data_IF_733311320063
#
_entry.id   IF_733311320063
#
_cell.length_a   1.000
_cell.length_b   1.000
_cell.length_c   1.000
_cell.angle_alpha   90.00
_cell.angle_beta   90.00
_cell.angle_gamma   90.00
#
_symmetry.space_group_name_H-M   'P 1'
#
loop_
_entity.id
_entity.type
_entity.pdbx_description
1 polymer ?
#
# COMPACT_ATOMS: atom_id res chain seq x y z
N UNK A 1 54.39 -25.00 37.84
CA UNK A 1 53.59 -24.24 37.64
C UNK A 1 53.98 -22.48 37.51
N UNK A 2 52.85 -22.20 36.58
CA UNK A 2 52.78 -20.76 36.18
C UNK A 2 51.98 -19.73 36.93
N UNK A 3 52.92 -19.00 38.23
CA UNK A 3 51.95 -17.72 38.76
C UNK A 3 51.58 -16.59 37.91
N UNK A 4 50.26 -17.28 37.28
CA UNK A 4 49.95 -16.15 36.65
C UNK A 4 49.15 -14.99 37.72
N UNK A 5 49.75 -13.80 37.50
CA UNK A 5 49.37 -12.64 38.37
C UNK A 5 48.16 -12.50 38.20
N UNK A 6 47.45 -12.35 39.46
CA UNK A 6 45.83 -11.26 39.54
C UNK A 6 45.33 -10.67 38.63
N UNK A 7 46.78 -9.99 37.82
CA UNK A 7 46.63 -8.71 36.94
C UNK A 7 46.50 -9.47 35.40
N UNK A 8 46.72 -10.29 35.32
CA UNK A 8 46.94 -11.10 34.14
C UNK A 8 45.99 -11.66 33.63
N UNK A 9 45.11 -12.27 34.97
CA UNK A 9 44.43 -12.88 35.14
C UNK A 9 42.24 -12.27 34.57
N UNK A 10 42.73 -11.15 35.21
CA UNK A 10 41.79 -10.61 34.95
C UNK A 10 41.58 -9.85 33.91
N UNK A 11 42.85 -9.54 32.76
CA UNK A 11 42.92 -9.46 31.44
C UNK A 11 42.88 -10.35 30.38
N UNK A 12 43.17 -11.28 30.84
CA UNK A 12 42.56 -12.57 30.23
C UNK A 12 41.01 -13.31 29.94
N UNK A 13 39.98 -12.66 31.30
CA UNK A 13 38.74 -12.87 31.61
C UNK A 13 38.12 -11.86 31.02
N UNK A 14 38.63 -10.65 30.96
CA UNK A 14 38.15 -9.50 30.10
C UNK A 14 37.84 -9.66 28.67
N UNK A 15 39.30 -9.94 28.45
CA UNK A 15 39.40 -10.31 27.11
C UNK A 15 38.76 -11.48 25.86
N UNK A 16 38.42 -12.29 27.12
CA UNK A 16 37.31 -13.53 26.67
C UNK A 16 35.88 -13.19 26.79
N UNK A 17 35.36 -12.32 27.66
CA UNK A 17 33.99 -11.58 27.32
C UNK A 17 34.09 -10.65 26.42
N UNK A 18 34.64 -10.04 26.30
CA UNK A 18 34.51 -9.15 25.04
C UNK A 18 34.58 -9.96 24.01
N UNK A 19 35.14 -11.41 23.29
CA UNK A 19 34.99 -11.76 22.02
C UNK A 19 33.93 -12.91 22.07
N UNK A 20 33.19 -13.32 23.55
CA UNK A 20 31.68 -13.74 23.36
C UNK A 20 30.77 -12.87 22.99
N UNK A 21 30.73 -11.09 23.43
CA UNK A 21 29.71 -10.09 23.07
C UNK A 21 30.18 -10.03 21.91
N UNK A 22 31.54 -9.93 20.87
CA UNK A 22 31.75 -9.86 19.65
C UNK A 22 30.90 -10.80 18.95
N UNK A 23 31.40 -12.15 19.18
CA UNK A 23 30.63 -13.15 18.76
C UNK A 23 29.46 -13.31 18.23
N UNK A 24 28.87 -13.35 19.56
CA UNK A 24 27.45 -12.63 19.26
C UNK A 24 26.78 -12.31 18.54
N UNK A 25 27.27 -10.65 18.76
CA UNK A 25 26.79 -9.46 17.55
C UNK A 25 26.80 -9.74 16.28
N UNK A 26 28.14 -10.41 16.21
CA UNK A 26 28.39 -11.23 14.91
C UNK A 26 27.77 -11.76 14.04
N UNK A 27 26.86 -12.92 15.27
CA UNK A 27 26.02 -13.47 14.49
C UNK A 27 24.56 -13.03 14.44
N UNK A 28 24.55 -12.08 15.07
CA UNK A 28 23.22 -11.68 15.47
C UNK A 28 22.99 -10.85 13.44
N UNK A 29 23.93 -10.18 13.55
CA UNK A 29 24.35 -9.17 12.44
C UNK A 29 24.28 -9.88 11.15
N UNK A 30 24.83 -11.28 10.93
CA UNK A 30 24.49 -12.01 10.26
C UNK A 30 23.65 -12.32 9.73
N UNK A 31 23.03 -13.08 10.95
CA UNK A 31 21.40 -12.95 10.53
C UNK A 31 20.23 -12.36 10.18
N UNK A 32 20.32 -10.87 10.95
CA UNK A 32 19.80 -9.74 10.18
C UNK A 32 19.79 -9.86 9.08
N UNK A 33 21.35 -9.80 8.12
CA UNK A 33 21.59 -9.58 6.99
C UNK A 33 20.96 -10.94 5.78
N UNK A 34 21.13 -11.82 6.68
CA UNK A 34 20.37 -12.87 5.37
C UNK A 34 18.63 -12.69 5.64
N UNK A 35 18.24 -12.81 6.49
CA UNK A 35 16.82 -12.23 6.33
C UNK A 35 16.62 -11.00 5.66
N UNK A 36 17.43 -10.06 5.77
CA UNK A 36 17.04 -8.66 4.79
C UNK A 36 17.27 -9.34 3.42
N UNK A 37 18.24 -10.20 3.08
CA UNK A 37 18.33 -10.29 1.95
C UNK A 37 17.71 -11.33 0.71
N UNK A 38 17.33 -12.19 2.33
CA UNK A 38 16.06 -13.08 1.76
C UNK A 38 14.53 -12.33 1.27
N UNK A 39 14.14 -11.14 2.23
CA UNK A 39 13.06 -10.89 2.13
C UNK A 39 13.21 -9.65 0.61
N UNK A 40 14.50 -9.00 0.15
CA UNK A 40 14.88 -8.38 -1.39
C UNK A 40 14.80 -9.04 -1.96
N UNK A 41 15.34 -10.32 -2.10
CA UNK A 41 14.85 -11.55 -2.91
C UNK A 41 13.54 -11.78 -3.65
N UNK A 42 13.06 -12.25 -2.57
CA UNK A 42 11.28 -12.57 -2.93
C UNK A 42 10.81 -11.44 -3.74
N UNK A 43 10.87 -10.36 -3.02
CA UNK A 43 10.29 -8.90 -3.81
C UNK A 43 10.45 -8.61 -5.05
N UNK A 44 11.80 -8.65 -5.68
CA UNK A 44 12.33 -8.44 -7.04
C UNK A 44 11.53 -9.66 -7.89
N UNK A 45 12.03 -11.10 -7.18
CA UNK A 45 11.19 -12.13 -7.82
C UNK A 45 9.69 -12.29 -8.03
N UNK A 46 8.77 -11.82 -6.47
CA UNK A 46 7.53 -10.84 -6.95
C UNK A 46 7.55 -9.87 -7.87
N UNK A 47 7.85 -8.93 -7.89
CA UNK A 47 7.65 -7.83 -8.46
C UNK A 47 8.21 -8.20 -10.28
N UNK A 48 9.11 -8.71 -10.36
CA UNK A 48 9.59 -9.41 -12.01
C UNK A 48 8.22 -10.21 -12.42
N UNK A 49 7.81 -11.14 -11.63
CA UNK A 49 6.43 -11.79 -12.02
C UNK A 49 5.35 -11.00 -12.40
N UNK A 50 5.23 -10.43 -11.55
CA UNK A 50 3.97 -9.04 -12.08
C UNK A 50 4.36 -8.60 -13.18
N UNK A 51 5.48 -8.01 -13.51
CA UNK A 51 5.83 -7.38 -14.93
C UNK A 51 5.76 -8.71 -16.45
N UNK A 52 6.09 -9.45 -15.76
CA UNK A 52 5.63 -10.47 -17.15
C UNK A 52 4.68 -11.07 -17.29
N UNK A 53 3.74 -10.59 -15.83
CA UNK A 53 1.80 -10.73 -15.93
C UNK A 53 1.42 -9.89 -16.60
N UNK A 54 2.19 -8.76 -16.26
CA UNK A 54 1.42 -7.72 -17.12
C UNK A 54 1.62 -7.09 -18.99
N UNK A 55 2.18 -7.84 -19.01
CA UNK A 55 2.75 -8.29 -20.59
C UNK A 55 1.89 -9.13 -21.24
N UNK A 56 1.58 -10.37 -20.42
CA UNK A 56 0.88 -11.39 -21.33
C UNK A 56 -0.55 -11.55 -20.62
N UNK A 57 -0.68 -12.04 -19.77
CA UNK A 57 -2.28 -12.57 -19.34
C UNK A 57 -2.93 -11.42 -18.88
N UNK A 58 -2.26 -10.60 -17.97
CA UNK A 58 -2.76 -9.07 -17.94
C UNK A 58 -3.15 -8.01 -19.12
N UNK A 59 -2.90 -8.36 -19.87
CA UNK A 59 -3.12 -7.56 -21.29
C UNK A 59 -4.45 -8.54 -21.61
N UNK A 60 -4.44 -9.98 -21.34
CA UNK A 60 -5.96 -10.28 -21.74
C UNK A 60 -7.01 -9.84 -20.83
N UNK A 61 -6.92 -9.69 -19.63
CA UNK A 61 -7.74 -9.63 -18.73
C UNK A 61 -8.36 -8.00 -18.67
N UNK A 62 -7.84 -7.38 -19.53
CA UNK A 62 -7.60 -5.90 -19.60
C UNK A 62 -8.67 -5.69 -20.68
N UNK A 63 -7.98 -6.81 -21.81
CA UNK A 63 -9.43 -6.82 -22.99
C UNK A 63 -10.28 -7.27 -22.69
N UNK A 64 -10.79 -8.73 -22.09
CA UNK A 64 -11.39 -8.90 -21.06
C UNK A 64 -12.20 -8.13 -20.87
N UNK A 65 -11.59 -7.35 -19.55
CA UNK A 65 -12.47 -6.27 -18.97
C UNK A 65 -13.08 -5.54 -19.86
N UNK A 66 -12.71 -4.45 -20.84
CA UNK A 66 -13.28 -3.78 -21.60
C UNK A 66 -14.40 -4.12 -22.07
N UNK A 67 -14.27 -5.54 -22.69
CA UNK A 67 -15.35 -6.03 -23.67
C UNK A 67 -16.38 -7.28 -22.80
N UNK A 68 -16.49 -6.84 -21.50
CA UNK A 68 -17.49 -7.14 -21.29
C UNK A 68 -19.01 -6.54 -21.47
N UNK A 69 -19.61 -7.61 -21.76
CA UNK A 69 -21.19 -7.66 -22.16
C UNK A 69 -21.91 -8.65 -22.06
N UNK A 70 -23.29 -8.46 -22.28
CA UNK A 70 -24.03 -9.09 -21.73
C UNK A 70 -24.39 -10.51 -21.98
N UNK A 71 -23.99 -10.80 -22.78
CA UNK A 71 -23.47 -11.90 -23.44
C UNK A 71 -22.66 -12.98 -22.61
N UNK A 72 -21.31 -12.10 -22.42
CA UNK A 72 -20.11 -13.17 -21.72
C UNK A 72 -20.20 -12.63 -20.25
N UNK A 73 -21.07 -12.15 -19.83
CA UNK A 73 -20.92 -11.47 -18.32
C UNK A 73 -21.32 -12.72 -17.59
N UNK A 74 -20.37 -13.12 -16.21
CA UNK A 74 -20.53 -14.19 -15.41
C UNK A 74 -20.17 -13.21 -14.21
N UNK A 75 -20.89 -13.23 -13.42
CA UNK A 75 -20.57 -12.21 -12.19
C UNK A 75 -19.49 -13.08 -11.20
N UNK A 76 -19.42 -14.34 -10.88
CA UNK A 76 -18.52 -14.89 -10.43
C UNK A 76 -17.34 -14.58 -10.68
N UNK A 77 -16.99 -14.77 -11.93
CA UNK A 77 -15.42 -14.79 -12.84
C UNK A 77 -15.19 -13.03 -12.97
N UNK A 78 -16.34 -12.42 -13.00
CA UNK A 78 -15.76 -10.74 -12.74
C UNK A 78 -15.57 -10.59 -10.95
N UNK A 79 -16.45 -11.14 -10.06
CA UNK A 79 -16.05 -10.68 -8.66
C UNK A 79 -14.70 -11.71 -8.49
N UNK A 80 -14.00 -13.00 -9.27
CA UNK A 80 -12.84 -12.97 -8.69
C UNK A 80 -11.25 -12.44 -9.27
N UNK A 81 -11.87 -11.98 -10.60
CA UNK A 81 -10.85 -11.13 -11.29
C UNK A 81 -10.79 -9.97 -10.14
N UNK A 82 -11.79 -8.75 -10.08
CA UNK A 82 -11.76 -7.54 -9.07
C UNK A 82 -10.74 -8.47 -7.92
N UNK A 83 -11.08 -9.55 -6.90
CA UNK A 83 -10.29 -9.94 -6.01
C UNK A 83 -8.82 -10.46 -6.15
N UNK A 84 -8.88 -11.33 -7.03
CA UNK A 84 -7.67 -11.38 -7.74
C UNK A 84 -6.44 -9.95 -8.31
N UNK A 85 -6.92 -9.23 -8.80
CA UNK A 85 -6.14 -7.60 -9.39
C UNK A 85 -6.49 -7.07 -7.75
N UNK A 86 -6.90 -6.84 -6.54
CA UNK A 86 -7.08 -6.19 -5.70
C UNK A 86 -5.60 -7.00 -4.57
N UNK A 87 -5.65 -8.33 -4.72
CA UNK A 87 -4.65 -9.10 -3.79
C UNK A 87 -3.13 -9.16 -4.52
N UNK A 88 -3.36 -8.87 -5.79
CA UNK A 88 -1.91 -8.26 -6.26
C UNK A 88 -1.25 -7.25 -6.16
N UNK A 89 -2.34 -5.91 -6.79
CA UNK A 89 -1.67 -4.49 -5.88
C UNK A 89 -1.51 -4.66 -4.64
N UNK A 90 -1.98 -5.33 -3.19
CA UNK A 90 -1.76 -5.34 -1.98
C UNK A 90 -0.23 -6.28 -2.01
N UNK A 91 -0.17 -7.05 -2.70
CA UNK A 91 1.07 -8.01 -2.51
C UNK A 91 2.34 -6.95 -2.76
N UNK A 92 2.13 -6.51 -4.34
CA UNK A 92 3.16 -5.52 -4.88
C UNK A 92 3.37 -4.42 -4.07
N UNK A 93 2.08 -3.51 -3.50
CA UNK A 93 2.52 -2.69 -2.73
C UNK A 93 3.62 -3.04 -1.10
N UNK A 94 3.32 -4.57 -1.11
CA UNK A 94 4.60 -4.55 0.24
C UNK A 94 5.73 -5.16 -0.39
N UNK A 95 6.01 -5.52 -1.54
CA UNK A 95 6.95 -5.83 -2.01
C UNK A 95 7.87 -4.57 -2.29
N UNK A 96 7.47 -3.75 -3.23
CA UNK A 96 7.73 -2.12 -3.37
C UNK A 96 8.09 -2.11 -1.37
N UNK A 97 7.20 -1.71 -0.77
CA UNK A 97 7.53 -1.52 0.47
C UNK A 97 8.79 -2.00 1.30
N UNK A 98 8.79 -3.34 0.47
CA UNK A 98 10.22 -3.79 1.11
C UNK A 98 11.48 -3.49 0.85
N UNK A 99 11.35 -2.95 -0.78
CA UNK A 99 12.69 -2.54 -1.29
C UNK A 99 13.02 -0.87 -1.29
N UNK A 100 12.06 -0.30 -0.79
CA UNK A 100 12.15 0.82 -0.38
C UNK A 100 13.04 1.03 1.21
N UNK A 101 12.42 0.36 1.86
CA UNK A 101 13.05 0.14 3.52
C UNK A 101 14.90 -0.47 3.19
N UNK A 102 14.48 -1.47 2.74
CA UNK A 102 15.81 -2.11 2.60
C UNK A 102 17.01 -1.82 1.64
N UNK A 103 16.82 -1.51 0.09
CA UNK A 103 17.35 -1.37 -0.84
C UNK A 103 17.97 -0.24 -1.30
N UNK A 104 19.10 -0.48 -1.88
CA UNK A 104 19.89 1.17 -2.38
C UNK A 104 19.69 0.84 -3.46
N UNK A 105 19.39 0.00 -4.64
CA UNK A 105 19.75 -0.52 -5.57
C UNK A 105 19.12 0.69 -6.59
N UNK A 106 20.05 1.16 -7.82
CA UNK A 106 19.52 1.29 -8.66
C UNK A 106 18.36 0.41 -9.67
N UNK A 107 18.46 -0.87 -9.79
CA UNK A 107 17.81 -1.92 -10.48
C UNK A 107 16.14 -1.99 -9.53
N UNK A 108 16.39 -2.17 -8.20
CA UNK A 108 15.61 -2.22 -7.35
C UNK A 108 14.45 -0.91 -7.57
N UNK A 109 14.76 0.13 -7.80
CA UNK A 109 14.39 1.28 -8.42
C UNK A 109 13.30 1.21 -9.28
N UNK A 110 14.10 1.07 -10.28
CA UNK A 110 13.49 0.56 -12.30
C UNK A 110 12.94 -0.48 -11.90
N UNK A 111 12.82 -1.59 -10.93
CA UNK A 111 11.35 -2.39 -10.78
C UNK A 111 10.26 -2.00 -10.20
N UNK A 112 10.86 -1.44 -9.01
CA UNK A 112 9.48 -0.77 -8.13
C UNK A 112 8.80 0.42 -9.06
N UNK A 113 9.16 1.40 -9.69
CA UNK A 113 9.04 2.53 -10.84
C UNK A 113 7.68 1.31 -11.61
N UNK A 114 8.41 0.40 -12.62
CA UNK A 114 7.62 -0.48 -13.28
C UNK A 114 6.45 -1.05 -12.45
N UNK A 115 6.80 -1.43 -11.56
CA UNK A 115 5.53 -2.48 -10.46
C UNK A 115 4.54 -1.15 -10.24
N UNK A 116 5.35 0.05 -9.94
CA UNK A 116 4.29 0.81 -9.66
C UNK A 116 3.53 1.60 -10.66
N UNK A 117 3.94 1.20 -11.66
CA UNK A 117 2.81 1.66 -12.82
C UNK A 117 1.64 0.81 -13.23
N UNK A 118 2.23 -0.75 -13.11
CA UNK A 118 1.59 -1.33 -13.09
C UNK A 118 -0.03 -2.15 -12.09
N UNK A 119 0.26 -1.24 -11.29
CA UNK A 119 -0.71 -1.69 -10.52
C UNK A 119 -1.73 -0.22 -10.44
N UNK A 120 -1.05 1.03 -10.67
CA UNK A 120 -1.47 2.05 -10.55
C UNK A 120 -2.55 2.56 -11.38
N UNK A 121 -2.23 1.70 -12.56
CA UNK A 121 -2.39 1.79 -14.38
C UNK A 121 -3.32 0.61 -14.89
N UNK A 122 -2.68 -0.62 -15.04
CA UNK A 122 -3.10 -1.55 -15.47
C UNK A 122 -3.84 -2.30 -14.49
N UNK A 123 -3.68 -2.90 -13.45
CA UNK A 123 -5.01 -3.29 -12.10
C UNK A 123 -5.88 -2.49 -11.79
N UNK A 124 -5.86 -0.96 -11.80
CA UNK A 124 -6.90 -0.30 -11.40
C UNK A 124 -7.90 -0.36 -12.60
N UNK A 125 -7.46 -0.69 -14.25
CA UNK A 125 -8.18 -0.58 -15.60
C UNK A 125 -8.43 -1.79 -15.31
N UNK A 126 -8.47 -2.28 -15.31
CA UNK A 126 -9.05 -3.96 -15.21
C UNK A 126 -10.05 -3.86 -14.53
N UNK A 127 -9.87 -3.47 -13.07
CA UNK A 127 -10.97 -3.36 -11.93
C UNK A 127 -11.85 -2.41 -12.69
N UNK A 128 -11.72 -1.06 -12.77
CA UNK A 128 -12.85 0.12 -13.13
C UNK A 128 -13.37 -0.44 -14.70
N UNK A 129 -12.65 -0.80 -15.56
CA UNK A 129 -13.85 -1.55 -16.53
C UNK A 129 -14.78 -2.78 -16.29
N UNK A 130 -14.11 -3.58 -15.82
CA UNK A 130 -15.25 -4.50 -14.64
C UNK A 130 -16.06 -3.83 -14.31
N UNK A 131 -16.04 -3.32 -13.49
CA UNK A 131 -16.61 -2.53 -12.58
C UNK A 131 -17.82 -1.48 -13.04
N UNK A 132 -17.91 -0.93 -14.15
CA UNK A 132 -18.47 0.41 -15.17
C UNK A 132 -19.08 -0.91 -15.92
N UNK A 133 -18.56 -1.68 -16.55
CA UNK A 133 -19.49 -1.96 -17.78
C UNK A 133 -20.53 -3.60 -16.99
N UNK A 134 -20.09 -4.20 -15.89
CA UNK A 134 -20.91 -5.19 -14.81
C UNK A 134 -22.28 -3.94 -14.50
N UNK A 135 -21.72 -3.28 -13.84
CA UNK A 135 -23.05 -2.13 -14.08
C UNK A 135 -23.98 -1.69 -14.51
N UNK A 136 -23.62 -1.22 -16.16
CA UNK A 136 -24.22 -0.73 -17.12
C UNK A 136 -24.96 -2.11 -17.68
N UNK A 137 -24.57 -3.32 -17.50
CA UNK A 137 -25.06 -4.66 -17.43
C UNK A 137 -26.38 -4.95 -16.39
N UNK A 138 -25.90 -5.24 -15.41
CA UNK A 138 -26.57 -5.77 -14.26
C UNK A 138 -27.50 -4.19 -13.63
N UNK A 139 -27.21 -2.78 -13.45
CA UNK A 139 -28.23 -1.88 -13.52
C UNK A 139 -27.99 -1.96 -11.81
N UNK A 140 -26.62 -2.78 -10.97
CA UNK A 140 -26.46 -2.43 -9.71
C UNK A 140 -25.94 -1.20 -9.25
N UNK A 141 -26.98 -0.67 -8.18
CA UNK A 141 -26.27 1.04 -7.76
C UNK A 141 -25.59 1.30 -7.00
N UNK A 142 -24.62 0.05 -6.69
CA UNK A 142 -23.46 -0.29 -5.63
C UNK A 142 -22.76 -1.08 -7.01
N UNK A 143 -20.97 -0.81 -6.59
CA UNK A 143 -20.13 -1.22 -7.13
C UNK A 143 -19.56 -2.62 -6.13
N UNK A 144 -19.38 -2.89 -5.62
CA UNK A 144 -19.01 -3.95 -4.76
C UNK A 144 -20.10 -4.62 -3.04
N UNK A 145 -21.02 -3.32 -2.79
CA UNK A 145 -21.49 -3.90 -1.71
C UNK A 145 -22.99 -4.99 -2.24
N UNK A 146 -23.05 -4.99 -3.26
CA UNK A 146 -24.32 -6.04 -4.04
C UNK A 146 -23.59 -7.29 -3.52
N UNK A 147 -22.21 -7.84 -3.70
CA UNK A 147 -21.61 -8.67 -3.61
C UNK A 147 -20.71 -9.09 -2.32
N UNK A 148 -21.04 -9.91 -1.21
CA UNK A 148 -20.43 -9.99 -0.15
C UNK A 148 -18.72 -10.14 -0.42
N UNK A 149 -18.73 -11.34 -1.04
CA UNK A 149 -17.28 -11.84 -1.19
C UNK A 149 -16.47 -11.05 -1.94
N UNK A 150 -17.47 -9.81 -2.68
CA UNK A 150 -16.22 -8.83 -3.55
C UNK A 150 -16.02 -7.67 -2.07
N UNK A 151 -17.15 -7.36 -1.40
CA UNK A 151 -16.95 -6.37 -0.75
C UNK A 151 -16.18 -6.61 0.39
N UNK A 152 -16.02 -7.71 0.90
CA UNK A 152 -15.07 -8.38 1.55
C UNK A 152 -13.94 -8.44 1.83
N UNK A 153 -13.24 -8.56 0.20
CA UNK A 153 -11.99 -8.20 -0.11
C UNK A 153 -11.68 -6.80 -0.16
N UNK A 154 -12.56 -6.14 -0.73
CA UNK A 154 -12.80 -4.62 -0.89
C UNK A 154 -12.15 -4.25 0.66
N UNK A 155 -12.95 -4.49 1.77
CA UNK A 155 -12.94 -4.34 3.02
C UNK A 155 -11.34 -4.61 3.51
N UNK A 156 -10.91 -5.81 3.33
CA UNK A 156 -9.28 -6.33 3.48
C UNK A 156 -8.30 -5.17 3.40
N UNK A 157 -8.35 -5.26 1.59
CA UNK A 157 -7.82 -4.47 0.92
C UNK A 157 -7.57 -2.51 1.64
N UNK A 158 -8.05 -2.00 1.54
CA UNK A 158 -8.80 -1.03 1.90
C UNK A 158 -7.81 -0.90 3.43
N UNK A 159 -8.40 -1.78 4.43
CA UNK A 159 -7.91 -1.95 6.03
C UNK A 159 -6.01 -1.94 5.74
N UNK A 160 -5.83 -2.75 4.64
CA UNK A 160 -4.53 -2.84 4.66
C UNK A 160 -4.03 -1.36 3.95
N UNK A 161 -4.04 -0.68 3.31
CA UNK A 161 -3.69 0.51 2.82
C UNK A 161 -3.91 1.39 3.83
N UNK A 162 -4.74 1.07 4.85
CA UNK A 162 -5.28 2.63 5.78
C UNK A 162 -4.20 2.07 6.87
N UNK A 163 -3.84 0.71 6.86
CA UNK A 163 -2.87 0.53 8.42
C UNK A 163 -1.37 1.17 7.50
N UNK A 164 -1.11 0.82 6.32
CA UNK A 164 0.16 0.83 5.91
C UNK A 164 0.22 3.00 6.51
N UNK A 165 -0.80 3.64 5.95
CA UNK A 165 -0.81 4.88 5.60
C UNK A 165 -0.17 5.43 7.11
N UNK A 166 -1.06 4.92 7.82
CA UNK A 166 -1.05 5.31 9.09
C UNK A 166 0.58 5.21 9.62
N UNK A 167 1.09 3.55 10.06
CA UNK A 167 1.87 3.33 10.53
C UNK A 167 3.31 3.90 10.00
N UNK A 168 3.27 4.29 8.15
CA UNK A 168 5.00 4.43 7.88
C UNK A 168 4.87 6.03 7.30
N UNK A 169 3.22 6.72 7.66
CA UNK A 169 3.64 8.24 7.24
C UNK A 169 2.84 9.08 8.73
N UNK A 170 2.18 8.44 9.32
CA UNK A 170 1.69 9.38 10.61
C UNK A 170 2.70 8.66 11.37
N UNK A 171 3.10 7.57 12.06
CA UNK A 171 3.59 6.97 13.08
C UNK A 171 4.79 7.23 12.48
N UNK A 172 5.45 7.64 11.44
CA UNK A 172 7.22 7.72 10.70
C UNK A 172 7.59 6.52 10.66
N UNK A 173 6.88 5.17 10.49
CA UNK A 173 8.31 4.06 10.46
C UNK A 173 8.61 3.85 9.27
N UNK A 174 8.99 4.45 8.31
CA UNK A 174 9.19 3.85 7.11
C UNK A 174 10.53 5.45 7.46
N UNK A 175 11.93 5.16 7.23
CA UNK A 175 12.70 6.15 7.12
C UNK A 175 13.83 5.53 6.07
N UNK A 176 13.31 5.60 4.79
CA UNK A 176 13.75 5.59 3.67
C UNK A 176 14.83 7.26 3.29
N UNK A 177 15.97 7.15 2.97
CA UNK A 177 16.97 8.64 2.99
C UNK A 177 16.47 8.59 1.47
N UNK A 178 16.06 7.79 0.73
CA UNK A 178 16.05 7.86 -0.54
C UNK A 178 14.73 8.27 -1.21
N UNK A 179 14.66 9.21 -2.52
CA UNK A 179 13.39 9.52 -3.24
C UNK A 179 12.75 8.99 -3.67
N UNK A 180 13.49 8.49 -4.95
CA UNK A 180 13.00 7.30 -5.86
C UNK A 180 12.31 6.21 -5.60
N UNK A 181 12.93 5.25 -4.66
CA UNK A 181 11.83 4.50 -3.84
C UNK A 181 10.92 5.02 -3.37
N UNK A 182 10.73 6.01 -2.68
CA UNK A 182 9.58 6.41 -1.37
C UNK A 182 8.77 6.84 -2.26
N UNK A 183 9.03 7.58 -3.35
CA UNK A 183 7.70 7.81 -4.12
C UNK A 183 6.70 6.96 -4.81
N UNK A 184 7.69 5.92 -5.27
CA UNK A 184 6.53 4.47 -6.06
C UNK A 184 5.92 4.11 -4.77
N UNK A 185 6.50 3.68 -4.01
CA UNK A 185 5.75 3.00 -2.51
C UNK A 185 4.36 3.59 -2.42
N UNK A 186 4.88 5.36 -2.27
CA UNK A 186 3.49 6.33 -1.44
C UNK A 186 2.76 6.75 -2.41
N UNK A 187 3.06 6.79 -3.53
CA UNK A 187 2.03 6.82 -4.80
C UNK A 187 1.41 5.94 -4.92
N UNK A 188 1.67 4.48 -5.08
CA UNK A 188 0.82 3.17 -5.12
C UNK A 188 0.06 3.21 -3.82
N UNK A 189 0.59 3.61 -2.87
CA UNK A 189 -0.60 3.44 -1.50
C UNK A 189 -1.62 4.57 -1.29
N UNK A 190 -0.90 5.83 -1.89
CA UNK A 190 -1.95 7.03 -1.70
C UNK A 190 -3.01 6.92 -2.78
N UNK A 191 -2.56 6.64 -3.94
CA UNK A 191 -3.49 6.47 -5.33
C UNK A 191 -4.77 5.55 -5.26
N UNK A 192 -4.34 4.24 -4.89
CA UNK A 192 -5.22 2.54 -4.40
C UNK A 192 -6.18 3.46 -3.33
N UNK A 193 -5.29 3.92 -2.41
CA UNK A 193 -6.05 3.91 -1.10
C UNK A 193 -7.28 5.00 -1.19
N UNK A 194 -6.85 6.55 -2.45
CA UNK A 194 -8.05 7.54 -2.77
C UNK A 194 -9.10 6.81 -3.45
N UNK A 195 -8.62 6.09 -4.55
CA UNK A 195 -9.88 5.37 -5.60
C UNK A 195 -10.87 4.48 -5.07
N UNK A 196 -10.28 3.53 -4.11
CA UNK A 196 -10.99 2.63 -3.08
C UNK A 196 -11.98 2.90 -2.50
N UNK A 197 -11.45 4.50 -1.60
CA UNK A 197 -12.00 4.80 -0.68
C UNK A 197 -13.16 5.39 -0.92
N UNK A 198 -13.28 6.27 -2.28
CA UNK A 198 -14.09 7.32 -2.74
C UNK A 198 -15.41 5.99 -3.33
N UNK A 199 -15.15 4.85 -4.10
CA UNK A 199 -16.08 3.87 -4.07
C UNK A 199 -16.86 3.35 -3.07
N UNK A 200 -16.03 3.03 -2.30
CA UNK A 200 -16.57 2.39 -0.39
C UNK A 200 -17.14 3.12 0.34
N UNK A 201 -17.18 4.90 -0.06
CA UNK A 201 -17.68 5.65 0.91
C UNK A 201 -19.10 5.30 0.15
N UNK A 202 -18.89 5.79 -1.45
CA UNK A 202 -20.28 6.23 -2.36
C UNK A 202 -21.23 5.16 -2.24
N UNK A 203 -21.02 3.21 -2.06
CA UNK A 203 -21.27 1.96 -1.62
C UNK A 203 -22.27 2.48 -0.57
N UNK A 204 -21.27 2.68 1.01
CA UNK A 204 -21.73 2.79 1.53
C UNK A 204 -23.53 3.87 1.94
N UNK A 205 -22.90 5.00 1.90
CA UNK A 205 -24.09 5.58 1.79
C UNK A 205 -25.30 5.87 0.93
N UNK A 206 -24.98 5.07 -0.70
CA UNK A 206 -26.30 4.29 -1.21
C UNK A 206 -27.14 3.42 -0.15
N UNK A 207 -26.56 2.55 0.37
CA UNK A 207 -27.20 1.41 0.72
C UNK A 207 -26.94 1.38 2.43
N UNK A 208 -27.01 2.41 3.19
CA UNK A 208 -26.56 2.85 4.63
C UNK A 208 -27.08 1.56 5.46
N UNK A 209 -26.22 1.01 6.44
CA UNK A 209 -27.17 0.04 7.32
C UNK A 209 -26.05 0.08 8.60
N UNK A 210 -26.33 0.43 10.13
CA UNK A 210 -25.86 0.31 10.94
C UNK A 210 -24.58 -1.06 11.60
N UNK A 211 -24.31 -1.83 10.37
CA UNK A 211 -23.83 -2.76 10.09
C UNK A 211 -22.35 -2.89 9.85
N UNK A 212 -22.11 -1.29 9.18
CA UNK A 212 -21.39 -1.10 8.94
C UNK A 212 -20.67 -0.03 10.35
N UNK A 213 -20.89 0.66 11.17
CA UNK A 213 -20.17 0.35 12.69
C UNK A 213 -19.54 -0.53 13.20
N UNK A 214 -18.06 -0.60 12.24
CA UNK A 214 -16.77 -2.17 12.74
C UNK A 214 -15.76 -1.52 12.52
N UNK A 215 -14.81 -2.35 13.26
CA UNK A 215 -13.49 -2.07 13.52
C UNK A 215 -12.50 -1.48 12.17
N UNK A 216 -12.78 -2.11 10.85
CA UNK A 216 -12.53 -1.54 10.36
C UNK A 216 -12.85 -0.65 9.62
N UNK A 217 -14.11 -0.64 9.44
CA UNK A 217 -14.70 0.92 8.39
C UNK A 217 -14.28 2.01 9.44
N UNK A 218 -14.30 2.17 11.11
CA UNK A 218 -14.06 3.17 11.52
C UNK A 218 -12.42 3.28 11.29
N UNK A 219 -11.27 2.57 11.18
CA UNK A 219 -9.88 2.39 10.70
C UNK A 219 -10.04 3.05 9.43
N UNK A 220 -10.59 3.03 8.30
CA UNK A 220 -10.81 3.30 6.79
C UNK A 220 -11.08 4.92 6.72
N UNK A 221 -11.92 5.00 7.46
CA UNK A 221 -12.62 6.63 7.41
C UNK A 221 -12.32 7.63 8.14
N UNK A 222 -11.43 6.95 9.36
CA UNK A 222 -10.68 7.53 10.54
C UNK A 222 -9.22 8.27 9.34
N UNK A 223 -8.56 7.13 9.16
CA UNK A 223 -7.55 7.20 7.77
C UNK A 223 -7.71 8.33 6.80
N UNK A 224 -8.94 8.05 6.28
CA UNK A 224 -9.41 9.29 5.51
C UNK A 224 -9.19 10.67 5.77
N UNK A 225 -10.28 11.13 7.03
CA UNK A 225 -10.38 12.37 7.43
C UNK A 225 -8.79 12.95 7.67
N UNK A 226 -7.75 12.09 7.46
CA UNK A 226 -6.16 12.45 8.33
C UNK A 226 -5.67 12.22 6.81
N UNK A 227 -6.19 11.97 5.60
CA UNK A 227 -5.47 11.65 4.24
C UNK A 227 -4.79 13.00 3.65
N UNK A 228 -5.42 14.15 3.91
CA UNK A 228 -4.38 15.98 4.02
C UNK A 228 -2.95 15.63 4.50
N UNK A 229 -3.50 15.23 5.87
CA UNK A 229 -2.09 15.61 6.88
C UNK A 229 -1.17 14.50 6.63
N UNK A 230 -1.54 13.19 6.20
CA UNK A 230 -0.58 12.37 5.59
C UNK A 230 0.20 12.45 4.66
N UNK A 231 -0.51 13.30 3.44
CA UNK A 231 -0.42 13.78 1.93
C UNK A 231 0.73 15.04 2.41
N UNK A 232 0.72 15.52 3.01
CA UNK A 232 1.62 16.80 3.81
C UNK A 232 2.66 15.93 4.27
N UNK A 233 2.55 14.92 5.18
CA UNK A 233 3.81 14.39 5.78
C UNK A 233 4.81 14.19 4.51
N UNK A 234 4.31 13.66 3.68
CA UNK A 234 4.69 12.95 2.72
C UNK A 234 5.69 13.95 1.52
N UNK A 235 4.64 15.06 1.65
CA UNK A 235 5.12 15.87 0.48
C UNK A 235 6.20 17.19 0.95
N UNK A 236 6.38 17.19 2.71
CA UNK A 236 7.64 17.64 3.61
C UNK A 236 8.81 16.64 3.82
N UNK A 237 8.16 15.10 3.33
CA UNK A 237 9.70 14.55 3.38
C UNK A 237 10.53 14.57 1.89
N UNK A 238 9.47 14.60 0.69
CA UNK A 238 10.01 14.72 -0.71
C UNK A 238 10.46 16.02 -0.54
N UNK A 239 10.23 17.28 -0.68
CA UNK A 239 10.57 18.57 -0.42
C UNK A 239 12.00 18.18 0.30
N UNK A 240 12.03 17.84 1.46
CA UNK A 240 13.65 17.57 2.15
C UNK A 240 14.95 16.77 1.16
N UNK A 241 14.36 16.11 0.67
CA UNK A 241 15.37 15.70 -0.46
C UNK A 241 15.97 16.95 -1.42
N UNK A 242 17.12 16.59 -1.03
CA UNK A 242 18.59 17.14 -1.24
C UNK A 242 18.71 17.19 -2.90
N UNK A 243 18.05 16.18 -3.19
CA UNK A 243 18.56 15.75 -4.80
C UNK A 243 17.82 16.09 -5.89
N UNK A 244 16.67 16.23 -5.55
CA UNK A 244 15.48 16.98 -7.01
C UNK A 244 15.78 18.53 -6.72
N UNK A 245 15.73 18.82 -7.71
CA UNK A 245 15.73 20.21 -8.35
C UNK A 245 14.31 20.90 -7.90
N UNK A 246 14.53 22.27 -8.23
CA UNK A 246 13.45 22.78 -7.11
C UNK A 246 12.23 23.09 -8.40
N UNK A 247 12.05 22.49 -9.84
CA UNK A 247 11.37 22.27 -10.53
C UNK A 247 10.24 21.35 -10.26
N UNK A 248 11.39 19.94 -10.63
CA UNK A 248 10.30 18.87 -9.67
C UNK A 248 9.82 18.83 -8.43
N UNK A 249 10.25 19.50 -7.79
CA UNK A 249 9.93 19.77 -6.30
C UNK A 249 8.10 20.13 -6.66
N UNK A 250 8.21 21.87 -7.12
CA UNK A 250 6.95 22.11 -7.39
C UNK A 250 5.89 21.58 -7.81
N UNK A 251 6.53 21.08 -9.10
CA UNK A 251 5.29 20.32 -10.03
C UNK A 251 4.83 18.86 -9.25
N UNK A 252 5.71 18.22 -8.74
CA UNK A 252 5.41 17.63 -7.80
C UNK A 252 3.99 17.78 -6.87
N UNK A 253 4.30 19.45 -5.97
CA UNK A 253 3.34 19.63 -5.02
C UNK A 253 1.89 20.40 -5.67
N UNK A 254 1.87 20.85 -7.17
CA UNK A 254 0.72 20.87 -7.48
C UNK A 254 0.19 19.56 -8.07
N UNK A 255 1.06 18.60 -8.26
CA UNK A 255 0.20 17.47 -8.66
C UNK A 255 -0.98 16.91 -7.51
N UNK A 256 0.09 16.75 -6.28
CA UNK A 256 -0.51 16.63 -5.00
C UNK A 256 -1.70 17.49 -4.83
N UNK A 257 -1.51 18.94 -4.63
CA UNK A 257 -2.46 19.71 -4.67
C UNK A 257 -3.76 19.02 -5.23
N UNK A 258 -3.66 19.20 -6.67
CA UNK A 258 -4.78 18.67 -7.52
C UNK A 258 -5.63 17.84 -6.98
N UNK A 259 -4.71 16.66 -6.33
CA UNK A 259 -5.10 14.95 -6.07
C UNK A 259 -6.06 15.73 -4.34
N UNK A 260 -5.62 16.74 -3.77
CA UNK A 260 -6.25 16.92 -2.46
C UNK A 260 -7.43 17.61 -2.90
N UNK A 261 -7.51 18.35 -3.83
CA UNK A 261 -8.66 19.27 -3.84
C UNK A 261 -9.64 18.75 -4.28
N UNK A 262 -9.63 17.41 -5.25
CA UNK A 262 -10.57 16.28 -6.42
C UNK A 262 -10.83 15.66 -4.90
N UNK A 263 -10.11 14.74 -3.82
CA UNK A 263 -10.42 14.20 -2.35
C UNK A 263 -11.29 15.42 -1.91
N UNK A 264 -11.22 16.46 -1.43
CA UNK A 264 -11.67 17.67 -0.88
C UNK A 264 -13.10 18.02 -1.36
N UNK A 265 -13.57 18.20 -2.65
CA UNK A 265 -14.75 18.31 -2.88
C UNK A 265 -16.16 17.79 -2.91
N UNK A 266 -15.72 16.47 -3.00
CA UNK A 266 -16.96 15.62 -2.63
C UNK A 266 -17.27 14.16 -1.81
N UNK A 267 -15.66 13.69 -1.61
CA UNK A 267 -15.72 12.53 -0.81
C UNK A 267 -15.73 12.82 0.78
N UNK A 268 -15.09 14.25 1.15
CA UNK A 268 -15.27 15.02 2.02
C UNK A 268 -16.63 15.10 3.08
N UNK A 269 -17.89 15.17 2.22
CA UNK A 269 -18.71 15.97 2.40
C UNK A 269 -19.62 14.22 2.89
N UNK A 270 -19.27 13.24 1.96
CA UNK A 270 -20.09 11.62 2.27
C UNK A 270 -19.72 11.19 2.98
N UNK A 271 -17.82 11.56 3.46
CA UNK A 271 -17.62 11.15 4.74
C UNK A 271 -17.55 11.48 5.77
N UNK A 272 -18.04 12.98 6.02
CA UNK A 272 -18.71 13.16 7.77
C UNK A 272 -19.97 13.36 7.46
N UNK A 273 -20.73 12.58 6.33
CA UNK A 273 -22.24 12.48 6.66
C UNK A 273 -22.24 10.86 6.66
N UNK A 274 -21.65 9.94 6.29
CA UNK A 274 -21.27 8.77 7.01
C UNK A 274 -20.83 8.56 8.50
N UNK A 275 -19.96 9.20 8.78
CA UNK A 275 -19.83 9.12 10.17
C UNK A 275 -20.51 9.62 10.94
N UNK A 276 -21.52 10.59 10.63
CA UNK A 276 -22.67 11.26 11.63
C UNK A 276 -23.32 10.27 11.90
N UNK A 277 -23.46 9.67 10.81
CA UNK A 277 -24.90 8.34 10.63
C UNK A 277 -24.07 7.04 11.56
N UNK A 278 -23.07 6.76 11.82
CA UNK A 278 -22.33 5.69 11.92
C UNK A 278 -22.35 5.91 13.47
N UNK A 279 -22.68 7.11 14.23
CA UNK A 279 -22.10 7.25 15.51
C UNK A 279 -23.89 7.81 16.28
N UNK A 280 -25.07 7.39 15.10
CA UNK A 280 -26.11 7.06 15.77
C UNK A 280 -26.20 6.14 15.96
N UNK A 281 -25.66 4.84 15.17
CA UNK A 281 -25.65 3.35 15.45
C UNK A 281 -24.96 3.09 17.16
N UNK A 282 -24.55 3.56 17.20
CA UNK A 282 -24.05 3.38 18.85
C UNK A 282 -24.32 3.64 20.04
N UNK A 283 -25.85 4.61 19.55
CA UNK A 283 -26.85 4.69 20.81
C UNK A 283 -28.01 3.95 20.28
N UNK A 284 -28.29 3.06 19.46
CA UNK A 284 -29.40 1.92 19.87
C UNK A 284 -28.83 0.52 20.73
#
# INVERSE_FOLDING_TARGET
MLKISKRISIIVFIVLVFIIIASNAYNFIQEALQFKEANENKARENLSALIKWSENEGKEELEYAKNLSKENYNQEKVTQMIIKNLKMIQASIEDIRILTIYSFLDEDEELSRKASRIVLNLNNDIISYLLYNERNITNHKTYFLFDKERFDALEDFLFFLNTRLEEDFLQNKIKSHDFSHIVYYTSSLIGNNWGFSHIYIGDLSKKFTCKFDNSKTAIILNTMRKLNKITDNVTRRICKDFFLDNQAKEKLKENINKILENFNKKTLTNLNTLQSKLKECTNE
#
